data_IF_674891149665
#
_entry.id   IF_674891149665
#
_cell.length_a   1.000
_cell.length_b   1.000
_cell.length_c   1.000
_cell.angle_alpha   90.00
_cell.angle_beta   90.00
_cell.angle_gamma   90.00
#
_symmetry.space_group_name_H-M   'P 1'
#
loop_
_entity.id
_entity.type
_entity.pdbx_description
1 polymer ?
#
# COMPACT_ATOMS: atom_id res chain seq x y z
N UNK A 1 -7.26 37.66 -11.34
CA UNK A 1 -7.61 37.46 -12.71
C UNK A 1 -6.47 38.35 -13.32
N UNK A 2 -5.78 37.83 -13.76
CA UNK A 2 -4.52 38.30 -14.59
C UNK A 2 -3.97 38.03 -16.34
N UNK A 3 -4.63 38.56 -17.19
CA UNK A 3 -4.87 38.87 -18.31
C UNK A 3 -3.34 38.68 -19.12
N UNK A 4 -2.75 37.92 -19.69
CA UNK A 4 -1.79 37.93 -20.40
C UNK A 4 -1.66 38.58 -21.72
N UNK A 5 -1.66 39.66 -22.53
CA UNK A 5 -1.81 40.14 -23.67
C UNK A 5 -1.04 40.10 -24.73
N UNK A 6 -1.71 39.04 -25.75
CA UNK A 6 -1.47 38.88 -27.29
C UNK A 6 -0.59 40.02 -28.07
N UNK A 7 0.38 40.16 -28.37
CA UNK A 7 1.19 41.21 -29.18
C UNK A 7 1.16 40.41 -30.26
N UNK A 8 0.30 40.47 -31.36
CA UNK A 8 0.47 40.12 -32.76
C UNK A 8 1.05 41.11 -33.32
N UNK A 9 2.79 41.44 -34.08
CA UNK A 9 2.59 42.10 -35.08
C UNK A 9 3.10 41.63 -36.08
N UNK A 10 1.95 42.29 -37.37
CA UNK A 10 1.66 42.10 -38.44
C UNK A 10 2.73 43.07 -39.06
N UNK A 11 3.98 42.73 -39.70
CA UNK A 11 4.36 43.80 -40.98
C UNK A 11 4.69 43.25 -42.29
N UNK A 12 3.69 43.73 -42.84
CA UNK A 12 3.26 43.44 -44.57
C UNK A 12 4.64 44.55 -45.16
N UNK A 13 5.15 44.08 -45.80
CA UNK A 13 6.05 44.32 -46.94
C UNK A 13 6.33 43.86 -48.12
N UNK A 14 5.80 44.60 -49.31
CA UNK A 14 5.36 44.39 -50.13
C UNK A 14 6.46 44.00 -51.04
N UNK A 15 6.97 43.56 -51.86
CA UNK A 15 8.40 43.71 -52.80
C UNK A 15 8.24 42.95 -54.01
N UNK A 16 8.75 43.77 -54.92
CA UNK A 16 8.60 43.45 -56.40
C UNK A 16 9.81 42.16 -57.11
N UNK A 17 8.66 41.22 -58.46
CA UNK A 17 9.63 40.61 -58.83
C UNK A 17 10.56 40.72 -59.84
N UNK A 18 11.67 40.09 -59.42
CA UNK A 18 12.44 39.92 -60.98
C UNK A 18 12.82 38.62 -61.10
N UNK A 19 12.77 38.24 -62.58
CA UNK A 19 12.79 36.81 -62.90
C UNK A 19 14.32 36.48 -63.58
N UNK A 20 15.09 36.11 -63.23
CA UNK A 20 16.36 35.69 -63.73
C UNK A 20 16.76 34.08 -63.38
N UNK A 21 16.64 33.28 -64.38
CA UNK A 21 17.44 32.03 -63.89
C UNK A 21 16.83 30.57 -63.92
N UNK A 22 16.05 30.17 -64.46
CA UNK A 22 16.01 28.45 -63.89
C UNK A 22 17.32 27.54 -63.99
N UNK A 23 17.87 27.26 -62.86
CA UNK A 23 19.14 26.17 -63.26
C UNK A 23 18.58 25.18 -62.58
N UNK A 24 18.37 24.18 -63.45
CA UNK A 24 18.21 22.54 -62.91
C UNK A 24 18.78 22.27 -61.91
N UNK A 25 18.93 22.10 -60.46
CA UNK A 25 19.75 21.50 -59.90
C UNK A 25 18.58 20.12 -59.28
N UNK A 26 18.61 18.96 -60.26
CA UNK A 26 18.55 17.94 -60.00
C UNK A 26 19.47 17.08 -59.21
N UNK A 27 20.19 17.34 -58.31
CA UNK A 27 20.78 15.89 -57.62
C UNK A 27 20.53 15.90 -56.07
N UNK A 28 20.20 15.22 -55.31
CA UNK A 28 20.57 14.67 -54.05
C UNK A 28 19.39 14.99 -53.15
N UNK A 29 18.20 14.07 -53.06
CA UNK A 29 17.25 14.25 -52.00
C UNK A 29 17.49 12.59 -51.28
N UNK A 30 18.25 11.70 -51.98
CA UNK A 30 18.10 10.81 -51.49
C UNK A 30 19.20 9.84 -50.15
N UNK A 31 20.31 11.23 -49.84
CA UNK A 31 21.31 11.13 -48.73
C UNK A 31 20.13 11.71 -47.23
N UNK A 32 19.59 12.55 -47.46
CA UNK A 32 18.65 13.16 -46.69
C UNK A 32 17.61 12.20 -45.74
N UNK A 33 17.08 11.60 -46.87
CA UNK A 33 16.19 10.40 -46.64
C UNK A 33 15.98 9.27 -45.83
N UNK A 34 17.07 8.55 -46.30
CA UNK A 34 17.79 7.49 -45.92
C UNK A 34 18.35 7.92 -44.26
N UNK A 35 18.90 9.16 -44.25
CA UNK A 35 18.89 9.87 -42.44
C UNK A 35 17.69 10.10 -41.80
N UNK A 36 16.94 9.94 -42.11
CA UNK A 36 15.72 10.25 -41.94
C UNK A 36 14.90 8.78 -41.35
N UNK A 37 14.92 7.83 -42.16
CA UNK A 37 14.31 6.71 -41.98
C UNK A 37 15.50 5.96 -40.79
N UNK A 38 16.99 5.88 -40.80
CA UNK A 38 17.79 5.67 -40.17
C UNK A 38 17.10 6.43 -38.78
N UNK A 39 17.12 7.23 -38.34
CA UNK A 39 17.21 8.21 -37.01
C UNK A 39 15.53 7.81 -36.64
N UNK A 40 14.43 7.59 -37.34
CA UNK A 40 12.97 6.80 -37.10
C UNK A 40 13.52 5.63 -36.86
N UNK A 41 14.27 4.96 -37.34
CA UNK A 41 13.89 2.99 -37.08
C UNK A 41 14.46 3.40 -35.52
N UNK A 42 15.59 4.04 -35.00
CA UNK A 42 16.77 3.93 -34.26
C UNK A 42 15.76 4.28 -32.80
N UNK A 43 14.80 5.81 -32.83
CA UNK A 43 13.77 5.78 -31.56
C UNK A 43 12.61 4.65 -31.64
N UNK A 44 12.11 4.34 -32.97
CA UNK A 44 11.24 2.85 -32.57
C UNK A 44 11.99 1.22 -32.58
N UNK A 45 12.96 1.65 -32.34
CA UNK A 45 13.49 0.50 -31.57
C UNK A 45 13.93 0.51 -30.40
N UNK A 46 14.55 2.06 -29.69
CA UNK A 46 14.56 2.68 -28.75
C UNK A 46 13.24 2.55 -28.00
N UNK A 47 11.87 2.84 -28.50
CA UNK A 47 10.68 2.85 -27.55
C UNK A 47 10.44 1.57 -27.25
N UNK A 48 10.46 0.63 -28.51
CA UNK A 48 10.17 -0.73 -28.43
C UNK A 48 11.06 -1.74 -27.02
N UNK A 49 12.35 -1.60 -27.26
CA UNK A 49 12.98 -1.75 -25.95
C UNK A 49 12.50 -1.30 -24.65
N UNK A 50 11.90 0.12 -24.53
CA UNK A 50 11.21 0.33 -23.05
C UNK A 50 9.97 0.07 -22.65
N UNK A 51 9.06 -0.22 -23.59
CA UNK A 51 8.17 -0.77 -23.69
C UNK A 51 7.87 -2.27 -23.61
N UNK A 52 9.05 -3.34 -23.66
CA UNK A 52 9.30 -4.67 -23.15
C UNK A 52 10.25 -4.62 -21.80
N UNK A 53 10.63 -3.62 -21.48
CA UNK A 53 10.86 -3.36 -20.10
C UNK A 53 9.76 -3.45 -18.96
N UNK A 54 9.10 -2.28 -19.33
CA UNK A 54 8.08 -2.24 -18.81
C UNK A 54 7.14 -3.32 -18.77
N UNK A 55 6.81 -3.68 -19.62
CA UNK A 55 5.67 -4.82 -19.84
C UNK A 55 6.54 -5.60 -18.81
N UNK A 56 7.54 -6.28 -19.02
CA UNK A 56 8.15 -7.41 -17.42
C UNK A 56 7.75 -7.03 -16.29
N UNK A 57 8.51 -5.59 -15.77
CA UNK A 57 7.81 -5.11 -14.61
C UNK A 57 6.87 -5.82 -14.28
N UNK A 58 5.59 -5.49 -15.10
CA UNK A 58 3.98 -5.84 -15.11
C UNK A 58 4.10 -7.59 -15.00
N UNK A 59 4.82 -8.08 -15.58
CA UNK A 59 4.74 -9.75 -16.30
C UNK A 59 3.51 -9.83 -17.29
N UNK A 60 4.19 -8.79 -17.67
CA UNK A 60 3.07 -9.16 -18.88
C UNK A 60 3.65 -9.07 -20.09
N UNK A 61 3.27 -9.47 -21.69
CA UNK A 61 3.70 -9.46 -22.79
C UNK A 61 3.91 -8.30 -23.39
N UNK A 62 4.61 -7.88 -24.41
CA UNK A 62 4.48 -6.18 -24.86
C UNK A 62 3.26 -5.87 -25.43
N UNK A 63 2.68 -7.10 -26.11
CA UNK A 63 1.58 -6.80 -26.89
C UNK A 63 -0.08 -6.28 -25.96
N UNK A 64 0.00 -7.08 -24.41
CA UNK A 64 -0.39 -6.97 -23.41
C UNK A 64 -0.16 -5.64 -22.90
N UNK A 65 1.15 -4.99 -22.78
CA UNK A 65 1.38 -3.65 -22.67
C UNK A 65 1.07 -2.44 -23.39
N UNK A 66 0.60 -2.79 -24.87
CA UNK A 66 0.30 -2.07 -25.90
C UNK A 66 -1.17 -2.14 -25.72
N UNK A 67 -1.58 -2.94 -25.23
CA UNK A 67 -3.44 -3.14 -24.89
C UNK A 67 -3.31 -2.20 -23.81
N UNK A 68 -2.76 -1.97 -22.98
CA UNK A 68 -2.64 -1.29 -21.58
C UNK A 68 -3.00 -0.05 -22.28
N UNK A 69 -1.86 0.57 -22.86
CA UNK A 69 -1.46 1.83 -23.07
C UNK A 69 -2.81 2.04 -23.98
N UNK A 70 -3.07 1.32 -25.04
CA UNK A 70 -4.60 2.01 -25.93
C UNK A 70 -5.46 2.01 -25.02
N UNK A 71 -5.91 1.23 -24.38
CA UNK A 71 -7.19 1.35 -23.27
C UNK A 71 -7.04 2.38 -22.57
N UNK A 72 -5.57 2.88 -21.81
CA UNK A 72 -5.45 4.18 -21.12
C UNK A 72 -5.88 5.65 -21.63
N UNK A 73 -5.71 5.29 -23.06
CA UNK A 73 -6.17 6.60 -24.08
C UNK A 73 -7.97 6.67 -23.94
N UNK A 74 -8.43 5.55 -23.92
CA UNK A 74 -9.92 5.59 -24.20
C UNK A 74 -10.59 6.05 -22.52
N UNK A 75 -12.06 6.13 -22.73
CA UNK A 75 -12.67 6.07 -21.53
C UNK A 75 -12.33 5.51 -20.14
N UNK A 76 -11.42 4.25 -20.34
CA UNK A 76 -11.19 3.63 -19.02
C UNK A 76 -9.88 4.42 -18.22
N UNK A 77 -9.12 5.37 -18.87
CA UNK A 77 -7.77 6.01 -18.70
C UNK A 77 -8.41 7.45 -18.34
N UNK A 78 -9.69 7.98 -18.56
CA UNK A 78 -10.10 9.17 -18.49
C UNK A 78 -10.88 8.99 -16.84
N UNK A 79 -11.74 8.29 -16.62
CA UNK A 79 -12.05 7.30 -15.33
C UNK A 79 -11.23 6.97 -14.30
N UNK A 80 -10.03 6.25 -14.65
CA UNK A 80 -8.95 6.00 -13.35
C UNK A 80 -7.64 6.31 -13.96
N UNK A 81 -7.05 7.72 -14.18
CA UNK A 81 -5.74 7.93 -14.62
C UNK A 81 -4.91 7.46 -13.80
N UNK A 82 -3.87 6.69 -14.43
CA UNK A 82 -2.85 6.26 -13.99
C UNK A 82 -2.98 5.09 -13.00
N UNK A 83 -3.71 4.51 -13.00
CA UNK A 83 -4.37 3.14 -12.97
C UNK A 83 -3.41 2.02 -13.35
N UNK A 84 -2.57 0.85 -12.87
CA UNK A 84 -1.76 0.01 -13.20
C UNK A 84 -2.35 -1.18 -14.17
N UNK A 85 -1.90 -1.40 -14.44
CA UNK A 85 -1.72 -1.98 -16.03
C UNK A 85 -2.40 -3.33 -15.36
N UNK A 86 -2.37 -3.85 -14.66
CA UNK A 86 -2.96 -5.40 -14.72
C UNK A 86 -4.44 -5.24 -14.11
N UNK A 87 -4.67 -3.67 -13.02
CA UNK A 87 -5.73 -3.70 -12.71
C UNK A 87 -6.74 -3.41 -13.81
N UNK A 88 -6.19 -2.40 -14.74
CA UNK A 88 -6.78 -2.05 -15.82
C UNK A 88 -7.17 -3.27 -16.85
N UNK A 89 -5.88 -4.28 -17.59
CA UNK A 89 -6.37 -5.32 -18.03
C UNK A 89 -7.21 -6.47 -17.70
N UNK A 90 -7.62 -6.44 -16.19
CA UNK A 90 -8.66 -7.34 -15.22
C UNK A 90 -9.61 -6.47 -15.54
N UNK A 91 -10.50 -5.71 -15.29
CA UNK A 91 -11.28 -4.88 -15.23
C UNK A 91 -11.72 -4.84 -17.07
N UNK A 92 -10.68 -4.68 -17.88
CA UNK A 92 -11.61 -4.99 -19.01
C UNK A 92 -11.01 -6.00 -20.07
N UNK A 93 -11.25 -7.12 -18.94
CA UNK A 93 -10.60 -8.24 -19.82
C UNK A 93 -12.24 -8.88 -20.40
N UNK A 94 -11.50 -9.49 -21.40
CA UNK A 94 -12.45 -10.24 -22.90
C UNK A 94 -13.35 -11.14 -22.33
N UNK A 95 -12.73 -12.35 -21.49
CA UNK A 95 -13.27 -13.68 -21.04
C UNK A 95 -12.95 -13.53 -19.52
N UNK A 96 -13.50 -14.18 -18.86
CA UNK A 96 -13.36 -14.74 -17.45
C UNK A 96 -12.04 -15.49 -17.03
N UNK A 97 -11.36 -15.95 -18.52
CA UNK A 97 -9.95 -16.81 -18.62
C UNK A 97 -8.55 -15.70 -18.23
N UNK A 98 -8.82 -14.36 -18.86
CA UNK A 98 -7.79 -13.29 -18.80
C UNK A 98 -8.27 -12.23 -18.02
N UNK A 99 -9.40 -12.20 -17.12
CA UNK A 99 -9.67 -11.77 -15.86
C UNK A 99 -8.91 -12.43 -15.09
N UNK A 100 -9.21 -13.63 -14.76
CA UNK A 100 -8.48 -14.36 -13.62
C UNK A 100 -6.95 -14.33 -13.51
N UNK A 101 -6.24 -14.50 -15.05
CA UNK A 101 -4.65 -14.56 -15.08
C UNK A 101 -4.88 -12.97 -14.64
N UNK A 102 -4.88 -12.07 -15.19
CA UNK A 102 -4.63 -10.50 -14.38
C UNK A 102 -5.21 -10.38 -13.03
N UNK A 103 -6.04 -10.96 -12.58
CA UNK A 103 -6.03 -11.31 -10.74
C UNK A 103 -5.33 -12.48 -10.01
N UNK A 104 -4.86 -12.48 -10.80
CA UNK A 104 -3.66 -13.76 -10.42
C UNK A 104 -1.97 -13.30 -10.30
N UNK A 105 -1.96 -12.37 -11.38
CA UNK A 105 -0.80 -11.44 -11.50
C UNK A 105 -1.03 -10.18 -10.28
N UNK A 106 -2.06 -9.63 -10.06
CA UNK A 106 -2.25 -8.33 -9.35
C UNK A 106 -1.77 -8.96 -7.73
N UNK A 107 -2.39 -10.17 -7.52
CA UNK A 107 -1.40 -10.70 -5.80
C UNK A 107 -0.18 -10.81 -6.00
N UNK A 108 0.14 -11.51 -7.24
CA UNK A 108 1.41 -11.91 -6.83
C UNK A 108 2.91 -10.52 -6.78
N UNK A 109 2.08 -9.50 -7.62
CA UNK A 109 2.78 -8.32 -7.34
C UNK A 109 2.71 -7.65 -6.02
N UNK A 110 0.94 -7.23 -5.72
CA UNK A 110 0.79 -6.68 -4.46
C UNK A 110 1.56 -7.46 -3.59
N UNK A 111 1.85 -8.95 -3.20
CA UNK A 111 2.84 -9.58 -2.62
C UNK A 111 3.95 -9.28 -2.09
N UNK A 112 5.15 -9.21 -3.54
CA UNK A 112 5.92 -9.00 -3.50
C UNK A 112 6.11 -7.30 -3.43
N UNK A 113 5.24 -6.50 -4.00
CA UNK A 113 5.13 -5.24 -3.37
C UNK A 113 5.17 -4.90 -1.66
N UNK A 114 4.16 -5.31 -0.76
CA UNK A 114 4.12 -5.18 0.46
C UNK A 114 5.04 -5.99 1.47
N UNK A 115 6.06 -7.17 0.56
CA UNK A 115 7.31 -7.73 1.17
C UNK A 115 7.89 -6.51 0.97
N UNK A 116 8.48 -6.08 0.24
CA UNK A 116 9.50 -4.95 -0.24
C UNK A 116 9.62 -3.82 0.94
N UNK A 117 7.80 -3.33 1.20
CA UNK A 117 7.85 -2.06 1.98
C UNK A 117 8.24 -2.53 3.55
N UNK A 118 7.57 -4.16 4.05
CA UNK A 118 7.77 -4.10 4.83
C UNK A 118 9.33 -4.88 5.44
N UNK A 119 9.96 -5.23 4.36
CA UNK A 119 11.43 -5.23 4.53
C UNK A 119 12.15 -3.59 4.89
N UNK A 120 11.58 -2.76 4.46
CA UNK A 120 12.21 -1.09 4.04
C UNK A 120 11.94 -0.65 5.56
N UNK A 121 10.77 -1.13 6.07
CA UNK A 121 10.21 -0.83 7.73
C UNK A 121 11.00 -1.44 8.45
N UNK A 122 10.93 -2.17 8.26
CA UNK A 122 12.28 -3.40 9.57
C UNK A 122 13.75 -2.22 9.17
N UNK A 123 14.61 -2.00 7.84
CA UNK A 123 15.11 -1.59 8.05
C UNK A 123 15.46 0.17 8.22
N UNK A 124 13.77 0.59 8.15
CA UNK A 124 13.63 2.07 8.42
C UNK A 124 13.61 1.98 10.34
N UNK A 125 12.94 1.03 11.18
CA UNK A 125 13.14 1.42 12.36
C UNK A 125 13.77 0.56 13.16
N UNK A 126 15.06 0.12 12.93
CA UNK A 126 16.53 0.12 13.21
C UNK A 126 17.22 1.17 12.69
N UNK A 127 17.14 1.58 12.03
CA UNK A 127 17.81 2.73 11.49
C UNK A 127 17.19 4.16 12.69
N UNK A 128 15.89 3.76 12.93
CA UNK A 128 15.30 5.25 13.76
C UNK A 128 16.16 4.72 14.99
N UNK A 129 15.84 3.39 15.98
CA UNK A 129 16.70 3.12 16.84
C UNK A 129 18.28 3.81 17.03
N UNK A 130 18.63 3.30 16.34
CA UNK A 130 20.24 3.81 16.42
C UNK A 130 20.89 5.21 16.01
N UNK A 131 19.67 5.91 15.12
CA UNK A 131 19.92 7.70 15.44
C UNK A 131 19.00 8.69 16.37
N UNK A 132 18.01 7.78 16.64
CA UNK A 132 17.28 8.44 17.76
C UNK A 132 17.00 7.69 19.07
N UNK A 133 17.66 7.04 19.96
CA UNK A 133 17.86 6.33 20.96
C UNK A 133 17.20 6.49 21.99
N UNK A 134 16.78 8.36 22.04
CA UNK A 134 16.00 8.57 23.47
C UNK A 134 15.14 9.18 23.27
N UNK A 135 14.21 9.14 21.16
CA UNK A 135 13.11 8.85 21.29
C UNK A 135 12.21 7.59 21.15
N UNK A 136 11.20 7.95 22.23
CA UNK A 136 10.04 6.92 22.12
C UNK A 136 8.88 7.06 20.47
N UNK A 137 9.27 6.75 20.03
CA UNK A 137 8.51 6.25 18.70
C UNK A 137 6.25 6.58 19.02
N UNK A 138 6.30 5.57 20.02
CA UNK A 138 5.40 6.05 20.50
C UNK A 138 5.42 5.77 22.15
N UNK A 139 4.84 6.58 22.68
CA UNK A 139 5.30 7.22 24.40
C UNK A 139 4.47 6.19 24.89
N UNK A 140 4.97 4.79 25.37
CA UNK A 140 4.55 4.25 26.19
C UNK A 140 3.76 4.95 27.30
N UNK A 141 2.70 5.26 27.87
CA UNK A 141 1.79 6.09 28.46
C UNK A 141 1.61 4.50 29.80
N UNK A 142 2.93 3.75 29.89
CA UNK A 142 2.85 2.75 31.12
C UNK A 142 4.20 2.55 31.58
N UNK A 143 4.75 3.91 32.62
CA UNK A 143 4.96 3.77 33.64
C UNK A 143 5.50 5.11 34.13
N UNK A 144 5.43 5.39 35.71
CA UNK A 144 5.49 6.46 36.10
C UNK A 144 4.37 7.81 36.37
N UNK A 145 3.26 7.40 37.65
CA UNK A 145 2.07 8.36 37.12
C UNK A 145 1.86 9.23 36.95
N UNK A 146 0.82 9.79 36.05
CA UNK A 146 0.47 10.65 35.96
C UNK A 146 -0.41 9.91 34.85
N UNK A 147 -1.71 10.89 35.27
CA UNK A 147 -2.59 10.41 33.82
C UNK A 147 -2.45 9.99 33.03
N UNK A 148 -3.29 8.84 32.84
CA UNK A 148 -3.53 7.52 31.71
C UNK A 148 -4.59 8.88 31.09
N UNK A 149 -4.80 8.55 29.66
CA UNK A 149 -5.36 8.93 28.29
C UNK A 149 -6.85 8.90 29.05
N UNK A 150 -8.26 9.40 28.45
CA UNK A 150 -9.39 8.70 28.97
C UNK A 150 -10.45 7.45 28.47
N UNK A 151 -9.30 6.99 27.42
CA UNK A 151 -9.71 5.90 27.08
C UNK A 151 -9.26 4.56 27.92
N UNK A 152 -8.13 4.82 28.87
CA UNK A 152 -7.64 3.64 29.29
C UNK A 152 -8.08 4.19 31.26
N UNK A 153 -8.91 5.10 31.08
CA UNK A 153 -9.89 4.43 32.43
C UNK A 153 -11.11 3.81 32.54
N UNK A 154 -10.53 3.10 32.47
CA UNK A 154 -11.74 1.94 33.55
C UNK A 154 -11.84 1.91 34.72
N UNK A 155 -13.09 1.40 34.98
CA UNK A 155 -13.72 1.76 36.59
C UNK A 155 -12.96 1.71 37.75
N UNK A 156 -11.10 1.05 37.36
CA UNK A 156 -10.48 1.07 38.54
C UNK A 156 -10.15 -0.53 38.81
N UNK A 157 -10.99 -1.30 37.80
CA UNK A 157 -10.57 -2.93 37.64
C UNK A 157 -9.25 -3.33 36.94
N UNK A 158 -8.94 -3.99 37.66
CA UNK A 158 -7.45 -4.82 36.15
C UNK A 158 -8.19 -5.66 35.59
N UNK A 159 -7.78 -5.43 33.98
CA UNK A 159 -8.48 -6.86 33.50
C UNK A 159 -7.26 -7.38 33.12
N UNK A 160 -7.84 -8.98 33.41
CA UNK A 160 -6.83 -10.19 33.58
C UNK A 160 -6.51 -10.99 32.03
N UNK A 161 -6.42 -11.16 30.96
CA UNK A 161 -6.28 -12.15 30.01
C UNK A 161 -5.58 -13.19 29.77
N UNK A 162 -6.46 -14.23 30.13
CA UNK A 162 -5.99 -15.90 30.64
C UNK A 162 -6.26 -16.85 29.22
N UNK A 163 -5.45 -17.75 29.16
CA UNK A 163 -5.76 -18.95 28.73
C UNK A 163 -5.22 -20.33 29.72
N UNK A 164 -5.89 -21.04 29.06
CA UNK A 164 -6.33 -22.72 29.77
C UNK A 164 -4.86 -23.08 29.85
N UNK A 165 -3.78 -22.80 28.54
CA UNK A 165 -2.47 -23.59 28.95
C UNK A 165 -1.34 -22.43 29.39
N UNK A 166 -2.14 -21.85 30.82
CA UNK A 166 -1.41 -20.41 31.08
C UNK A 166 -1.13 -20.67 32.50
N UNK A 167 -0.05 -21.64 33.21
CA UNK A 167 0.08 -22.17 35.01
C UNK A 167 0.25 -20.68 35.50
N UNK A 168 1.28 -19.87 35.15
CA UNK A 168 1.64 -18.39 35.84
C UNK A 168 0.20 -17.34 35.80
N UNK A 169 -0.92 -17.72 34.86
CA UNK A 169 -1.73 -17.23 35.01
C UNK A 169 -2.19 -17.40 36.19
N UNK A 170 -3.02 -18.50 36.55
CA UNK A 170 -3.27 -19.10 37.96
C UNK A 170 -2.51 -18.56 39.16
N UNK A 171 -1.14 -18.62 39.09
CA UNK A 171 -0.22 -17.92 40.11
C UNK A 171 -0.64 -16.46 40.63
N UNK A 172 -0.72 -15.48 39.35
CA UNK A 172 -1.37 -14.27 39.22
C UNK A 172 -2.13 -13.93 40.03
N UNK A 173 -3.24 -14.72 39.28
CA UNK A 173 -4.83 -14.37 39.87
C UNK A 173 -5.12 -14.82 40.91
N UNK A 174 -4.31 -16.25 41.18
CA UNK A 174 -4.25 -16.60 43.55
C UNK A 174 -3.84 -15.00 44.14
N UNK A 175 -2.63 -14.51 43.49
CA UNK A 175 -1.79 -13.29 44.37
C UNK A 175 -2.91 -11.79 44.21
N UNK A 176 -3.71 -12.14 42.85
CA UNK A 176 -4.19 -10.73 43.22
C UNK A 176 -5.67 -10.91 44.43
N UNK A 177 -6.11 -11.96 43.78
CA UNK A 177 -7.13 -12.82 44.92
C UNK A 177 -6.73 -12.62 46.62
N UNK A 178 -5.47 -13.07 46.64
CA UNK A 178 -5.20 -12.85 48.23
C UNK A 178 -4.88 -11.22 48.58
N UNK A 179 -4.58 -10.84 47.38
CA UNK A 179 -4.40 -8.96 47.85
C UNK A 179 -6.00 -8.48 47.99
N UNK A 180 -7.06 -9.27 47.61
CA UNK A 180 -8.71 -8.38 47.63
C UNK A 180 -8.65 -7.54 46.54
N UNK A 181 -8.11 -7.86 45.68
CA UNK A 181 -7.89 -6.81 44.56
C UNK A 181 -8.82 -6.88 43.50
N UNK A 182 -9.78 -6.15 43.05
CA UNK A 182 -11.03 -6.59 41.98
C UNK A 182 -10.33 -6.41 40.84
N UNK A 183 -11.17 -7.18 39.87
CA UNK A 183 -10.35 -7.14 38.72
C UNK A 183 -11.22 -8.56 37.67
N UNK A 184 -10.93 -8.42 36.81
CA UNK A 184 -12.24 -8.73 35.70
C UNK A 184 -11.41 -10.00 34.89
N UNK A 185 -11.41 -11.01 34.81
CA UNK A 185 -10.96 -12.25 33.80
C UNK A 185 -11.72 -12.17 32.36
N UNK A 186 -10.66 -12.10 31.66
CA UNK A 186 -11.22 -12.31 30.47
C UNK A 186 -10.19 -13.83 29.94
N UNK A 187 -11.44 -14.98 29.12
CA UNK A 187 -10.42 -15.73 28.91
C UNK A 187 -10.29 -15.55 27.10
N UNK A 188 -9.17 -15.83 27.11
CA UNK A 188 -8.58 -15.33 25.08
C UNK A 188 -8.86 -17.10 24.51
N UNK A 189 -9.91 -16.84 23.31
CA UNK A 189 -9.68 -17.89 22.58
C UNK A 189 -10.96 -18.88 22.89
N UNK A 190 -11.63 -18.29 24.06
CA UNK A 190 -12.97 -19.35 24.31
C UNK A 190 -13.53 -19.87 23.30
N UNK A 191 -13.79 -19.17 22.46
CA UNK A 191 -14.75 -20.07 21.29
C UNK A 191 -16.65 -19.86 21.25
N UNK A 192 -16.70 -18.65 22.60
CA UNK A 192 -17.45 -18.74 23.13
C UNK A 192 -18.59 -19.41 23.92
N UNK A 193 -17.42 -20.39 24.53
CA UNK A 193 -17.50 -21.45 24.80
C UNK A 193 -17.38 -21.25 26.91
N UNK A 194 -18.50 -20.76 27.69
CA UNK A 194 -18.33 -20.12 29.31
C UNK A 194 -17.90 -21.38 30.18
N UNK A 195 -18.57 -22.75 29.79
CA UNK A 195 -17.85 -23.87 30.59
C UNK A 195 -15.79 -23.72 30.71
N UNK A 196 -14.89 -23.24 29.62
CA UNK A 196 -14.05 -23.37 29.90
C UNK A 196 -13.39 -21.72 31.00
N UNK A 197 -13.74 -21.00 31.18
CA UNK A 197 -13.55 -20.18 31.66
C UNK A 197 -13.94 -20.30 33.35
N UNK A 198 -15.27 -21.07 33.53
CA UNK A 198 -15.74 -21.83 34.41
C UNK A 198 -14.68 -22.45 35.32
N UNK A 199 -14.52 -23.47 34.55
CA UNK A 199 -13.36 -24.66 34.83
C UNK A 199 -12.59 -24.26 34.85
N UNK A 200 -11.58 -23.58 34.20
CA UNK A 200 -10.04 -22.25 34.48
C UNK A 200 -10.07 -22.30 35.94
N UNK A 201 -11.39 -21.21 35.95
CA UNK A 201 -11.75 -20.61 37.47
C UNK A 201 -11.35 -21.55 38.62
N UNK A 202 -11.82 -22.76 38.48
CA UNK A 202 -12.05 -23.50 39.68
C UNK A 202 -10.68 -23.97 40.00
N UNK A 203 -9.91 -24.46 38.53
CA UNK A 203 -8.54 -25.35 38.74
C UNK A 203 -7.66 -24.17 38.89
N UNK A 204 -7.81 -22.99 38.82
CA UNK A 204 -6.74 -21.68 38.94
C UNK A 204 -7.35 -21.21 40.61
N UNK A 205 -8.03 -21.82 41.12
CA UNK A 205 -8.37 -21.75 42.59
C UNK A 205 -8.57 -20.24 42.84
N UNK A 206 -9.61 -19.71 41.84
CA UNK A 206 -10.67 -18.43 41.75
C UNK A 206 -11.75 -19.01 43.07
N UNK A 207 -11.91 -18.28 44.33
CA UNK A 207 -12.68 -18.65 45.05
C UNK A 207 -14.70 -18.06 44.46
N UNK A 208 -15.37 -18.81 44.45
CA UNK A 208 -16.72 -18.46 43.66
C UNK A 208 -17.47 -17.72 44.66
N UNK A 209 -17.11 -17.24 46.23
CA UNK A 209 -17.48 -16.37 46.51
C UNK A 209 -16.90 -14.97 46.21
N UNK A 210 -15.97 -14.47 45.81
CA UNK A 210 -15.65 -13.63 45.34
C UNK A 210 -15.76 -12.85 43.95
N UNK A 211 -16.40 -14.36 43.34
CA UNK A 211 -17.16 -14.23 41.91
C UNK A 211 -18.75 -13.64 42.27
N UNK A 212 -19.54 -14.38 43.18
CA UNK A 212 -20.60 -14.29 43.92
C UNK A 212 -20.62 -12.85 43.92
N UNK A 213 -19.89 -11.80 45.04
CA UNK A 213 -19.87 -10.80 45.59
C UNK A 213 -18.76 -9.84 44.41
N UNK A 214 -18.84 -10.31 43.27
CA UNK A 214 -18.41 -9.59 42.17
C UNK A 214 -16.95 -8.77 42.57
N UNK A 215 -15.78 -9.29 43.38
CA UNK A 215 -14.84 -9.05 43.38
C UNK A 215 -14.02 -9.36 42.27
N UNK A 216 -14.50 -10.64 41.70
CA UNK A 216 -13.93 -11.29 40.42
C UNK A 216 -14.88 -11.44 39.48
N UNK A 217 -14.62 -11.20 37.83
CA UNK A 217 -15.74 -11.32 37.30
C UNK A 217 -15.50 -12.27 36.16
N UNK A 218 -15.92 -13.01 35.75
CA UNK A 218 -15.48 -14.26 34.50
C UNK A 218 -16.17 -13.90 33.37
N UNK A 219 -15.04 -13.49 32.27
CA UNK A 219 -15.73 -12.83 30.61
C UNK A 219 -15.11 -13.32 29.40
#
# INVERSE_FOLDING_TARGET
MTVYNLRMFTLTGVILITAAGMTNAATNSSAQSTSREQQSALLDSQSQSSDEMLARDWSLSPQEWQRYQTLMQSSRGVYSPGLDPLTALGIEARNDEERRRYAELQVKAEAQRTAKELAYQRAYDDAFKRLYPNLIPIASSASQGATASPANQGNGRLAVFVKDDCPECSVRVKALQAQKQPFDVYMVGSQNDDERIRNWAIVSGIDPANVRTRQITLN
#
